data_IF_773397699575
#
_entry.id   IF_773397699575
#
_cell.length_a   1.000
_cell.length_b   1.000
_cell.length_c   1.000
_cell.angle_alpha   90.00
_cell.angle_beta   90.00
_cell.angle_gamma   90.00
#
_symmetry.space_group_name_H-M   'P 1'
#
loop_
_entity.id
_entity.type
_entity.pdbx_description
1 polymer ?
#
# COMPACT_ATOMS: atom_id res chain seq x y z
N UNK A 1 8.69 -5.79 -24.04
CA UNK A 1 8.79 -4.90 -24.06
C UNK A 1 9.18 -3.91 -24.34
N UNK A 2 8.41 -2.92 -23.88
CA UNK A 2 8.33 -1.90 -24.57
C UNK A 2 9.91 -1.21 -24.71
N UNK A 3 10.19 -0.65 -26.29
CA UNK A 3 11.61 0.23 -26.28
C UNK A 3 11.95 1.37 -25.12
N UNK A 4 10.37 2.21 -24.71
CA UNK A 4 10.56 2.97 -23.73
C UNK A 4 11.69 2.98 -22.22
N UNK A 5 10.61 1.26 -21.84
CA UNK A 5 11.33 1.57 -20.56
C UNK A 5 12.74 0.58 -20.24
N UNK A 6 13.33 0.23 -21.59
CA UNK A 6 14.41 -0.44 -21.70
C UNK A 6 15.92 0.69 -20.66
N UNK A 7 15.36 1.95 -20.60
CA UNK A 7 16.84 2.46 -20.56
C UNK A 7 16.17 3.16 -18.85
N UNK A 8 15.38 2.86 -18.55
CA UNK A 8 14.76 3.46 -16.87
C UNK A 8 15.24 2.39 -15.58
N UNK A 9 15.46 3.27 -14.87
CA UNK A 9 15.56 2.58 -13.61
C UNK A 9 14.13 2.51 -12.74
N UNK A 10 13.96 0.81 -12.58
CA UNK A 10 12.41 0.68 -12.04
C UNK A 10 12.98 0.45 -10.53
N UNK A 11 11.80 1.54 -9.91
CA UNK A 11 11.44 1.55 -8.85
C UNK A 11 11.51 0.02 -7.98
N UNK A 12 12.56 -0.18 -6.68
CA UNK A 12 12.07 -1.17 -6.24
C UNK A 12 11.08 -1.66 -5.56
N UNK A 13 10.40 -0.83 -4.61
CA UNK A 13 9.22 -0.48 -4.04
C UNK A 13 7.95 0.70 -4.39
N UNK A 14 7.22 0.84 -5.25
CA UNK A 14 5.83 1.40 -5.31
C UNK A 14 4.90 1.21 -4.09
N UNK A 15 4.75 2.50 -3.75
CA UNK A 15 3.94 2.98 -2.89
C UNK A 15 2.50 3.37 -3.13
N UNK A 16 1.13 3.29 -3.56
CA UNK A 16 -0.21 4.01 -4.08
C UNK A 16 -1.71 4.23 -3.09
N UNK A 17 -1.53 5.34 -2.88
CA UNK A 17 -3.06 5.98 -2.82
C UNK A 17 -3.88 5.96 -3.41
N UNK A 18 -4.96 4.93 -3.88
CA UNK A 18 -5.82 4.90 -3.88
C UNK A 18 -7.45 5.48 -4.16
N UNK A 19 -6.42 6.98 -4.57
CA UNK A 19 -7.84 7.89 -4.18
C UNK A 19 -8.77 8.27 -5.80
N UNK A 20 -10.31 8.81 -5.62
CA UNK A 20 -11.09 9.09 -6.42
C UNK A 20 -12.27 7.92 -6.66
N UNK A 21 -12.08 6.86 -6.17
CA UNK A 21 -13.37 5.53 -6.35
C UNK A 21 -14.55 6.62 -6.47
N UNK A 22 -15.02 7.44 -5.42
CA UNK A 22 -16.23 7.90 -5.37
C UNK A 22 -16.68 8.75 -6.27
N UNK A 23 -15.23 9.90 -6.51
CA UNK A 23 -16.05 10.85 -7.66
C UNK A 23 -15.72 10.04 -9.02
N UNK A 24 -15.27 9.47 -9.42
CA UNK A 24 -14.99 8.25 -10.51
C UNK A 24 -16.96 7.87 -10.82
N UNK A 25 -17.58 7.49 -9.56
CA UNK A 25 -18.38 6.94 -10.00
C UNK A 25 -19.84 7.99 -9.90
N UNK A 26 -19.58 9.39 -8.75
CA UNK A 26 -20.49 10.74 -9.61
C UNK A 26 -20.53 10.98 -10.84
N UNK A 27 -19.16 11.30 -11.57
CA UNK A 27 -19.13 11.64 -12.37
C UNK A 27 -19.89 10.74 -14.11
N UNK A 28 -19.99 9.58 -13.46
CA UNK A 28 -20.60 8.57 -13.94
C UNK A 28 -22.23 7.83 -13.85
N UNK A 29 -22.48 8.64 -12.97
CA UNK A 29 -23.92 8.52 -12.49
C UNK A 29 -24.34 7.33 -11.54
N UNK A 30 -23.11 6.89 -11.26
CA UNK A 30 -23.26 5.14 -10.32
C UNK A 30 -22.64 5.64 -8.75
N UNK A 31 -23.64 4.31 -8.11
CA UNK A 31 -23.40 4.61 -6.85
C UNK A 31 -21.81 4.24 -6.02
N UNK A 32 -21.66 5.00 -5.17
CA UNK A 32 -20.42 4.93 -5.10
C UNK A 32 -19.35 3.67 -4.86
N UNK A 33 -20.30 3.02 -4.09
CA UNK A 33 -20.30 1.28 -4.21
C UNK A 33 -19.48 0.74 -5.35
N UNK A 34 -20.34 1.35 -6.78
CA UNK A 34 -19.54 0.88 -7.84
C UNK A 34 -18.02 1.30 -8.33
N UNK A 35 -17.90 2.77 -7.47
CA UNK A 35 -16.12 2.84 -7.41
C UNK A 35 -15.50 1.97 -7.00
N UNK A 36 -15.98 1.94 -5.63
CA UNK A 36 -14.91 0.86 -5.01
C UNK A 36 -14.97 -0.20 -5.53
N UNK A 37 -15.73 -0.82 -5.93
CA UNK A 37 -15.76 -2.68 -6.61
C UNK A 37 -14.75 -2.22 -7.69
N UNK A 38 -14.97 -1.15 -8.67
CA UNK A 38 -14.28 -1.12 -10.02
C UNK A 38 -12.48 -0.83 -9.57
N UNK A 39 -12.10 0.01 -8.66
CA UNK A 39 -11.09 0.19 -8.10
C UNK A 39 -10.53 -0.98 -7.29
N UNK A 40 -11.57 -2.29 -7.05
CA UNK A 40 -10.48 -3.45 -6.82
C UNK A 40 -10.32 -4.10 -7.77
N UNK A 41 -11.35 -4.09 -8.97
CA UNK A 41 -10.32 -4.44 -9.94
C UNK A 41 -9.16 -4.12 -10.88
N UNK A 42 -9.09 -3.04 -10.47
CA UNK A 42 -7.51 -1.84 -10.56
C UNK A 42 -6.66 -2.44 -9.65
N UNK A 43 -7.13 -2.47 -8.84
CA UNK A 43 -5.63 -3.09 -7.68
C UNK A 43 -5.56 -4.49 -8.70
N UNK A 44 -6.00 -5.44 -8.62
CA UNK A 44 -5.68 -6.95 -9.77
C UNK A 44 -4.63 -6.57 -10.67
N UNK A 45 -5.42 -6.16 -12.02
CA UNK A 45 -4.28 -5.53 -13.17
C UNK A 45 -3.14 -4.97 -12.67
N UNK A 46 -3.03 -3.61 -11.75
CA UNK A 46 -1.84 -2.92 -11.02
C UNK A 46 -0.84 -3.82 -10.31
N UNK A 47 -1.40 -5.02 -9.81
CA UNK A 47 -0.42 -6.08 -9.04
C UNK A 47 0.12 -7.01 -10.57
N UNK A 48 -0.50 -7.07 -11.84
CA UNK A 48 -0.21 -7.81 -12.49
C UNK A 48 1.10 -7.34 -13.03
N UNK A 49 0.57 -5.92 -13.47
CA UNK A 49 1.41 -5.06 -14.09
C UNK A 49 2.66 -4.54 -13.61
N UNK A 50 2.86 -4.31 -11.73
CA UNK A 50 3.90 -4.09 -11.22
C UNK A 50 4.95 -5.23 -11.48
N UNK A 51 4.22 -6.31 -11.43
CA UNK A 51 4.91 -7.87 -11.76
C UNK A 51 5.88 -7.95 -12.86
N UNK A 52 5.07 -7.47 -14.08
CA UNK A 52 5.42 -7.17 -15.50
C UNK A 52 6.83 -6.35 -15.52
N UNK A 53 6.25 -5.18 -14.63
CA UNK A 53 7.74 -3.80 -14.73
C UNK A 53 8.77 -4.55 -14.09
N UNK A 54 8.63 -5.77 -13.14
CA UNK A 54 9.95 -6.01 -12.63
C UNK A 54 9.88 -5.33 -11.19
N UNK A 55 8.74 -4.72 -10.72
CA UNK A 55 8.98 -4.18 -9.29
C UNK A 55 8.48 -5.12 -8.25
N UNK A 56 9.48 -5.36 -7.20
CA UNK A 56 9.70 -5.97 -6.26
C UNK A 56 8.45 -5.99 -5.39
N UNK A 57 8.30 -4.52 -4.62
CA UNK A 57 7.15 -4.72 -3.66
C UNK A 57 6.21 -3.29 -4.44
N UNK A 58 4.65 -3.55 -3.43
CA UNK A 58 3.96 -2.73 -4.22
C UNK A 58 3.13 -2.97 -3.11
N UNK A 59 3.10 -1.56 -2.18
CA UNK A 59 2.33 -1.40 -1.12
C UNK A 59 0.76 -0.29 -1.81
N UNK A 60 -0.69 -0.72 -1.46
CA UNK A 60 -1.40 0.22 -1.75
C UNK A 60 -2.46 0.53 -0.14
N UNK A 61 -3.13 1.81 -0.19
CA UNK A 61 -3.70 1.95 0.88
C UNK A 61 -5.19 1.65 0.57
N UNK A 62 -5.90 0.75 0.82
CA UNK A 62 -6.82 0.20 1.13
C UNK A 62 -7.79 0.58 1.79
N UNK A 63 -7.42 1.03 3.04
CA UNK A 63 -8.50 0.99 4.09
C UNK A 63 -7.46 2.37 5.63
N UNK A 64 -8.05 3.45 4.95
CA UNK A 64 -7.30 4.20 6.82
C UNK A 64 -7.92 4.39 7.93
N UNK A 65 -7.89 4.63 9.28
CA UNK A 65 -7.72 4.32 10.34
C UNK A 65 -9.53 5.36 10.06
N UNK A 66 -8.65 6.70 9.26
CA UNK A 66 -10.07 7.45 9.12
C UNK A 66 -11.00 6.90 8.32
N UNK A 67 -10.96 6.60 7.84
CA UNK A 67 -12.35 5.57 7.05
C UNK A 67 -13.73 5.06 8.05
N UNK A 68 -13.14 4.46 9.11
CA UNK A 68 -14.09 3.91 10.24
C UNK A 68 -15.08 5.31 10.39
N UNK A 69 -14.82 6.66 10.05
CA UNK A 69 -16.13 7.57 10.59
C UNK A 69 -16.62 8.05 9.35
N UNK A 70 -16.96 6.96 8.21
CA UNK A 70 -17.39 7.37 7.27
C UNK A 70 -19.02 6.83 7.53
N UNK A 71 -20.28 6.79 6.76
CA UNK A 71 -21.48 6.21 7.12
C UNK A 71 -21.33 4.44 7.37
N UNK A 72 -22.15 3.91 8.29
CA UNK A 72 -22.22 2.64 8.63
C UNK A 72 -22.29 1.58 7.16
N UNK A 73 -23.28 1.75 6.33
CA UNK A 73 -23.79 1.50 4.77
C UNK A 73 -22.54 1.63 4.40
N UNK A 74 -21.85 2.34 4.11
CA UNK A 74 -20.13 3.15 3.34
C UNK A 74 -19.38 1.68 4.12
N UNK A 75 -19.25 1.83 5.31
CA UNK A 75 -18.33 0.77 6.12
C UNK A 75 -18.64 -0.63 5.53
N UNK A 76 -19.95 -0.86 5.96
CA UNK A 76 -20.59 -2.29 5.68
C UNK A 76 -19.87 -2.72 4.12
N UNK A 77 -20.43 -1.79 3.06
CA UNK A 77 -20.21 -2.31 1.59
C UNK A 77 -18.63 -2.29 1.46
N UNK A 78 -17.66 -1.80 2.13
CA UNK A 78 -16.51 -2.00 1.73
C UNK A 78 -16.09 -2.96 2.55
N UNK A 79 -16.76 -3.41 3.81
CA UNK A 79 -15.94 -4.76 4.49
C UNK A 79 -16.40 -6.15 3.61
N UNK A 80 -17.63 -6.15 2.80
CA UNK A 80 -18.22 -6.66 2.06
C UNK A 80 -17.19 -7.25 0.75
N UNK A 81 -16.95 -6.06 0.04
CA UNK A 81 -15.91 -6.15 -0.79
C UNK A 81 -14.67 -6.77 -0.35
N UNK A 82 -14.19 -5.99 0.81
CA UNK A 82 -13.48 -7.19 1.51
C UNK A 82 -12.88 -8.40 1.08
N UNK A 83 -14.22 -8.94 2.13
CA UNK A 83 -14.03 -10.17 2.10
C UNK A 83 -14.15 -11.48 0.89
N UNK A 84 -15.40 -10.76 -0.35
CA UNK A 84 -14.78 -11.06 -1.71
C UNK A 84 -13.58 -10.98 -2.47
N UNK A 85 -12.85 -9.97 -2.41
CA UNK A 85 -11.92 -10.04 -2.74
C UNK A 85 -10.50 -10.26 -2.76
N UNK A 86 -10.26 -11.04 -0.28
CA UNK A 86 -9.64 -11.42 -0.36
C UNK A 86 -9.48 -12.90 -0.78
N UNK A 87 -10.73 -13.75 -1.13
CA UNK A 87 -10.28 -14.77 -1.59
C UNK A 87 -10.12 -14.46 -3.15
N UNK A 88 -10.63 -13.90 -3.95
CA UNK A 88 -10.48 -13.84 -5.12
C UNK A 88 -8.63 -13.13 -5.28
N UNK A 89 -8.55 -12.56 -4.75
CA UNK A 89 -7.14 -12.14 -4.71
C UNK A 89 -5.78 -13.48 -4.14
N UNK A 90 -6.50 -14.66 -3.51
CA UNK A 90 -5.59 -15.47 -2.71
C UNK A 90 -5.70 -16.62 -4.55
N UNK A 91 -6.79 -16.50 -5.13
CA UNK A 91 -5.96 -17.44 -6.46
C UNK A 91 -5.48 -16.54 -7.26
N UNK A 92 -5.51 -15.26 -7.49
CA UNK A 92 -4.39 -14.66 -8.44
C UNK A 92 -2.84 -14.47 -7.64
N UNK A 93 -2.79 -14.12 -6.60
CA UNK A 93 -1.38 -14.00 -5.89
C UNK A 93 -0.79 -15.25 -6.32
N UNK A 94 -1.69 -17.24 -6.11
CA UNK A 94 -1.00 -18.27 -6.36
C UNK A 94 -0.66 -18.27 -7.72
N UNK A 95 -1.48 -18.13 -8.58
CA UNK A 95 -1.41 -18.22 -9.99
C UNK A 95 -0.15 -17.12 -10.79
N UNK A 96 -0.18 -16.10 -9.69
CA UNK A 96 0.90 -14.91 -10.36
C UNK A 96 2.21 -15.12 -9.72
N UNK A 97 2.68 -15.88 -8.59
CA UNK A 97 3.77 -16.01 -7.89
C UNK A 97 3.87 -15.36 -6.67
N UNK A 98 2.82 -14.19 -6.69
CA UNK A 98 2.81 -13.15 -5.96
C UNK A 98 2.73 -13.38 -4.53
N UNK A 99 3.56 -12.88 -3.36
CA UNK A 99 3.58 -12.66 -2.06
C UNK A 99 2.88 -11.44 -1.37
N UNK A 100 2.01 -12.04 -0.91
CA UNK A 100 1.14 -11.11 -0.01
C UNK A 100 1.21 -10.89 1.50
N UNK A 101 1.03 -9.52 1.91
CA UNK A 101 1.26 -9.03 3.14
C UNK A 101 0.29 -8.30 3.57
N UNK A 102 0.00 -7.66 5.12
CA UNK A 102 -0.96 -6.80 5.43
C UNK A 102 -0.36 -6.16 6.78
N UNK A 103 -1.08 -5.12 6.50
CA UNK A 103 -0.37 -3.84 7.42
C UNK A 103 -1.21 -3.32 7.79
N UNK A 104 -1.52 -2.84 9.32
CA UNK A 104 -2.17 -1.92 9.94
C UNK A 104 -3.04 -2.92 11.23
N UNK A 105 -3.90 -2.39 12.09
CA UNK A 105 -4.48 -3.27 12.88
C UNK A 105 -5.59 -4.14 12.79
N UNK A 106 -5.63 -5.02 13.39
CA UNK A 106 -6.64 -5.91 12.72
C UNK A 106 -7.48 -6.24 13.95
N UNK A 107 -7.79 -5.52 15.14
CA UNK A 107 -8.51 -6.10 16.04
C UNK A 107 -10.05 -5.39 15.83
N UNK A 108 -10.18 -4.34 14.89
CA UNK A 108 -11.16 -3.58 14.81
C UNK A 108 -12.32 -4.24 13.47
N UNK A 109 -11.77 -5.49 13.00
CA UNK A 109 -12.19 -6.12 11.88
C UNK A 109 -13.04 -7.44 12.54
N UNK A 110 -13.94 -7.61 11.87
CA UNK A 110 -15.00 -9.28 12.31
C UNK A 110 -14.02 -10.10 12.14
N UNK A 111 -14.21 -11.62 12.84
CA UNK A 111 -13.43 -12.45 12.97
C UNK A 111 -12.68 -13.38 11.67
N UNK A 112 -14.37 -13.04 10.77
CA UNK A 112 -14.26 -13.82 9.73
C UNK A 112 -12.99 -12.97 8.42
N UNK A 113 -13.13 -11.97 9.07
CA UNK A 113 -12.03 -11.32 8.11
C UNK A 113 -10.69 -10.99 8.63
N UNK A 114 -10.07 -11.37 9.86
CA UNK A 114 -8.73 -11.72 10.31
C UNK A 114 -8.53 -13.14 10.09
N UNK A 115 -9.24 -14.01 9.81
CA UNK A 115 -9.32 -15.69 9.31
C UNK A 115 -9.00 -15.64 7.84
N UNK A 116 -9.63 -14.61 7.32
CA UNK A 116 -9.24 -14.63 5.64
C UNK A 116 -8.11 -13.50 5.28
N UNK A 117 -7.63 -12.93 6.35
CA UNK A 117 -6.11 -12.12 6.00
C UNK A 117 -5.07 -12.92 6.75
N UNK A 118 -5.07 -14.13 7.72
CA UNK A 118 -4.19 -14.99 7.95
C UNK A 118 -4.38 -16.23 6.74
N UNK A 119 -5.15 -16.38 6.20
CA UNK A 119 -5.28 -17.83 5.21
C UNK A 119 -4.23 -16.77 3.94
N UNK A 120 -4.51 -15.62 3.54
CA UNK A 120 -4.30 -15.44 2.62
C UNK A 120 -2.38 -14.79 2.74
N UNK A 121 -1.83 -14.46 3.63
CA UNK A 121 -1.01 -14.05 4.33
C UNK A 121 -0.23 -15.27 4.59
N UNK A 122 -0.40 -16.75 4.82
CA UNK A 122 0.00 -17.65 5.36
C UNK A 122 -0.15 -18.55 3.79
N UNK A 123 -0.80 -18.38 2.86
CA UNK A 123 -1.23 -19.79 1.32
C UNK A 123 -0.37 -18.94 0.77
N UNK A 124 0.38 -17.74 0.80
CA UNK A 124 0.72 -16.94 -0.75
C UNK A 124 2.41 -16.58 0.49
N UNK A 125 3.17 -17.06 1.57
CA UNK A 125 4.01 -16.65 1.95
C UNK A 125 5.05 -17.33 1.23
N UNK A 126 5.58 -18.64 1.03
CA UNK A 126 6.53 -19.13 -0.10
C UNK A 126 6.68 -18.16 -1.39
N UNK A 127 5.59 -17.61 -1.87
CA UNK A 127 5.69 -16.97 -3.45
C UNK A 127 7.44 -15.99 -3.12
N UNK A 128 7.68 -16.09 -4.25
CA UNK A 128 9.29 -15.35 -4.44
C UNK A 128 9.16 -14.32 -5.45
N UNK A 129 8.04 -13.73 -6.02
CA UNK A 129 7.70 -12.80 -7.07
C UNK A 129 7.27 -11.74 -6.55
N UNK A 130 6.09 -10.82 -6.78
CA UNK A 130 6.23 -9.40 -6.20
C UNK A 130 5.77 -9.77 -4.80
N UNK A 131 5.85 -8.59 -3.74
CA UNK A 131 5.34 -8.54 -2.46
C UNK A 131 4.52 -7.33 -2.47
N UNK A 132 3.19 -8.02 -2.71
CA UNK A 132 1.57 -7.22 -2.14
C UNK A 132 1.43 -7.13 -1.25
N UNK A 133 1.61 -5.53 -0.94
CA UNK A 133 1.39 -5.30 0.60
C UNK A 133 -0.25 -4.21 0.53
N UNK A 134 -0.91 -5.15 1.44
CA UNK A 134 -2.42 -3.79 1.65
C UNK A 134 -2.12 -3.54 2.74
N UNK A 135 -2.50 -1.96 3.07
CA UNK A 135 -2.65 -1.36 4.21
C UNK A 135 -3.49 -0.81 4.70
N UNK A 136 -4.63 -1.67 5.68
CA UNK A 136 -6.07 -1.86 6.22
C UNK A 136 -6.33 -1.82 7.29
N UNK A 137 -7.46 -0.66 7.57
CA UNK A 137 -7.06 -0.19 8.97
C UNK A 137 -6.06 0.17 9.52
N UNK A 138 -4.93 1.05 8.56
CA UNK A 138 -3.76 1.72 8.78
C UNK A 138 -3.51 2.97 8.93
N UNK A 139 -2.54 3.91 9.57
CA UNK A 139 -2.51 4.89 9.64
C UNK A 139 -0.90 5.03 10.20
N UNK A 140 0.10 5.88 9.60
CA UNK A 140 1.36 5.94 10.36
C UNK A 140 1.11 6.71 11.40
N UNK A 141 0.45 7.77 11.68
CA UNK A 141 0.30 8.32 13.12
C UNK A 141 -0.06 6.99 14.48
N UNK A 142 -0.69 5.95 14.30
CA UNK A 142 -1.21 5.06 14.87
C UNK A 142 0.17 4.05 14.72
N UNK A 143 0.52 3.67 13.86
CA UNK A 143 1.68 2.54 13.53
C UNK A 143 2.62 2.95 14.80
N UNK A 144 2.89 4.56 14.12
CA UNK A 144 3.82 4.91 15.33
C UNK A 144 3.90 5.13 16.95
N UNK A 145 2.90 5.61 17.42
CA UNK A 145 2.19 5.19 18.19
C UNK A 145 2.02 2.94 18.95
N UNK A 146 1.94 2.71 18.23
CA UNK A 146 1.74 1.58 18.56
C UNK A 146 3.25 0.60 18.37
N UNK A 147 4.39 1.02 17.19
CA UNK A 147 5.71 1.00 17.65
C UNK A 147 6.30 1.54 19.23
N UNK A 148 5.64 2.47 19.46
CA UNK A 148 6.58 3.23 20.65
C UNK A 148 6.09 2.20 21.75
N UNK A 149 4.71 1.96 21.51
CA UNK A 149 4.08 1.31 23.04
C UNK A 149 4.88 0.06 23.23
N UNK A 150 5.11 -0.78 22.09
CA UNK A 150 6.12 -1.63 22.15
C UNK A 150 7.87 -1.59 21.95
N UNK A 151 8.09 -1.19 22.12
CA UNK A 151 9.41 -0.57 22.58
C UNK A 151 9.71 0.05 24.09
N UNK A 152 8.81 0.25 24.64
CA UNK A 152 8.30 0.44 26.16
C UNK A 152 8.26 -0.58 26.84
N UNK A 153 7.63 -1.68 26.18
CA UNK A 153 7.02 -2.97 27.08
C UNK A 153 8.69 -4.09 26.65
N UNK A 154 9.36 -3.75 25.90
CA UNK A 154 10.28 -4.67 25.74
C UNK A 154 11.35 -3.78 26.11
N UNK A 155 11.60 -2.50 26.91
CA UNK A 155 12.71 -1.93 27.29
C UNK A 155 12.37 -1.87 29.19
N UNK A 156 10.92 -2.79 28.98
CA UNK A 156 10.63 -2.97 30.75
C UNK A 156 11.20 -4.36 31.05
N UNK A 157 11.01 -4.99 29.82
CA UNK A 157 11.30 -6.43 29.74
C UNK A 157 13.12 -6.90 29.59
N UNK A 158 13.96 -5.49 29.69
CA UNK A 158 14.98 -5.33 29.46
C UNK A 158 15.54 -5.72 27.95
N UNK A 159 15.19 -6.44 27.03
CA UNK A 159 15.31 -7.09 25.20
C UNK A 159 15.71 -5.95 24.93
N UNK A 160 15.77 -4.53 25.13
CA UNK A 160 16.00 -2.68 24.21
C UNK A 160 16.46 -2.41 25.06
N UNK A 161 17.31 -1.21 25.52
CA UNK A 161 17.70 -0.43 26.15
C UNK A 161 17.72 0.96 25.43
N UNK A 162 17.11 2.37 26.26
CA UNK A 162 16.95 3.68 25.44
C UNK A 162 18.44 3.98 24.87
N UNK A 163 19.69 3.60 24.96
CA UNK A 163 20.92 3.88 24.34
C UNK A 163 21.15 2.95 23.65
N UNK A 164 20.39 1.85 23.38
CA UNK A 164 20.42 0.99 21.71
C UNK A 164 19.59 1.03 20.75
N UNK A 165 18.64 2.16 21.03
CA UNK A 165 17.45 2.09 19.96
C UNK A 165 18.15 3.34 19.03
N UNK A 166 17.80 2.82 18.12
CA UNK A 166 18.44 3.95 16.27
C UNK A 166 16.86 3.45 15.77
N UNK A 167 17.35 4.38 14.41
CA UNK A 167 15.78 4.57 13.81
C UNK A 167 15.98 3.65 12.92
N UNK A 168 16.84 2.15 12.60
CA UNK A 168 16.55 1.07 12.14
C UNK A 168 16.32 -0.26 12.74
N UNK A 169 16.46 0.04 14.43
CA UNK A 169 15.83 -0.58 15.74
C UNK A 169 14.06 0.04 15.75
N UNK A 170 13.91 1.52 15.27
CA UNK A 170 12.84 1.18 15.62
C UNK A 170 11.61 1.12 14.38
N UNK A 171 12.51 0.67 13.19
CA UNK A 171 11.94 0.35 11.79
C UNK A 171 11.32 -0.60 11.98
N UNK A 172 12.29 -1.73 12.94
CA UNK A 172 12.18 -3.05 13.23
C UNK A 172 10.80 -3.13 14.11
N UNK A 173 10.08 -1.85 14.67
CA UNK A 173 8.83 -2.10 15.03
C UNK A 173 7.40 -1.72 14.54
N UNK A 174 7.89 -1.05 13.44
CA UNK A 174 6.90 -0.82 12.57
C UNK A 174 6.36 -2.09 11.88
N UNK A 175 5.10 -2.12 11.28
CA UNK A 175 4.29 -2.98 10.32
C UNK A 175 5.15 -3.24 8.81
N UNK A 176 5.85 -2.47 8.56
CA UNK A 176 6.17 -2.26 7.75
C UNK A 176 7.95 -3.42 7.56
N UNK A 177 8.46 -3.54 9.25
CA UNK A 177 9.45 -4.97 9.35
C UNK A 177 9.66 -5.55 8.15
N UNK A 178 11.36 -5.24 7.90
CA UNK A 178 11.65 -6.18 6.69
C UNK A 178 10.76 -6.05 5.32
N UNK A 179 10.33 -4.76 4.98
CA UNK A 179 10.12 -4.06 3.21
C UNK A 179 10.90 -2.86 3.38
N UNK A 180 11.42 -2.56 2.68
CA UNK A 180 11.88 -1.32 2.03
C UNK A 180 11.14 -0.11 2.04
N UNK A 181 11.71 0.71 2.21
CA UNK A 181 11.01 2.12 2.10
C UNK A 181 10.57 2.37 0.87
N UNK A 182 9.26 2.91 0.26
CA UNK A 182 9.22 2.91 -1.06
C UNK A 182 10.20 4.25 -1.56
N UNK A 183 10.14 3.56 -2.63
CA UNK A 183 10.70 4.87 -3.68
C UNK A 183 10.46 5.91 -4.61
N UNK A 184 8.80 5.38 -4.96
CA UNK A 184 8.10 6.05 -5.19
C UNK A 184 6.42 5.89 -4.82
N UNK A 185 6.27 7.13 -4.16
CA UNK A 185 4.57 7.37 -4.26
C UNK A 185 4.04 8.01 -4.96
N UNK A 186 2.60 7.21 -5.73
CA UNK A 186 1.58 7.56 -6.45
C UNK A 186 0.71 7.86 -5.82
N UNK A 187 0.04 8.59 -6.40
CA UNK A 187 -1.69 9.31 -5.36
C UNK A 187 -2.43 9.94 -6.60
N UNK A 188 -3.82 9.02 -7.34
CA UNK A 188 -4.22 9.44 -8.16
C UNK A 188 -5.05 10.72 -7.52
N UNK A 189 -6.18 11.34 -8.30
CA UNK A 189 -6.92 12.41 -8.56
C UNK A 189 -6.72 13.49 -7.98
N UNK A 190 -5.35 14.01 -8.94
CA UNK A 190 -4.57 15.20 -8.53
C UNK A 190 -4.65 16.00 -7.17
N UNK A 191 -4.25 14.99 -6.04
CA UNK A 191 -4.62 15.11 -4.39
C UNK A 191 -3.07 15.53 -4.57
N UNK A 192 -2.34 16.28 -3.43
CA UNK A 192 -1.26 16.56 -3.30
C UNK A 192 -1.18 16.30 -1.58
N UNK A 193 -1.61 15.37 -1.28
CA UNK A 193 -1.45 14.80 0.53
C UNK A 193 -0.46 13.47 0.49
N UNK A 194 -0.27 13.02 1.55
CA UNK A 194 0.23 11.36 2.36
C UNK A 194 -1.05 11.10 3.09
N UNK A 195 -2.34 11.78 3.53
CA UNK A 195 -3.47 11.01 4.23
C UNK A 195 -3.16 10.10 5.04
N UNK A 196 -2.24 10.80 5.77
CA UNK A 196 -1.44 9.81 6.94
C UNK A 196 -0.84 8.34 6.73
N UNK A 197 -0.43 8.02 4.92
CA UNK A 197 -0.34 7.19 5.07
C UNK A 197 1.35 6.91 5.30
N UNK A 198 2.20 5.66 5.80
CA UNK A 198 3.75 5.21 5.54
C UNK A 198 4.43 6.61 6.04
N UNK A 199 3.65 7.30 7.04
CA UNK A 199 4.60 8.76 7.43
C UNK A 199 6.28 8.42 7.70
N UNK A 200 6.52 7.53 8.57
CA UNK A 200 8.01 6.70 8.70
C UNK A 200 8.61 6.54 7.35
N UNK A 201 8.27 5.68 6.67
CA UNK A 201 8.59 5.17 5.00
C UNK A 201 9.06 6.10 3.90
N UNK A 202 7.93 7.20 4.08
CA UNK A 202 8.10 8.12 3.13
C UNK A 202 9.21 9.29 3.24
N UNK A 203 9.91 9.06 4.05
CA UNK A 203 11.16 10.32 4.92
C UNK A 203 11.67 10.39 3.27
N UNK A 204 12.08 10.04 2.20
CA UNK A 204 12.73 10.24 1.12
C UNK A 204 12.39 9.63 -0.34
N UNK A 205 11.18 9.32 -0.18
CA UNK A 205 10.40 8.68 -1.06
C UNK A 205 10.00 10.01 -2.43
N UNK A 206 10.25 9.64 -3.81
CA UNK A 206 9.70 11.01 -4.68
C UNK A 206 7.97 10.68 -4.93
N UNK A 207 7.71 11.91 -4.81
CA UNK A 207 5.79 11.96 -5.23
C UNK A 207 5.78 11.75 -6.47
N UNK A 208 4.60 11.27 -7.16
CA UNK A 208 4.17 11.57 -8.36
C UNK A 208 2.68 11.44 -7.97
N UNK A 209 2.19 12.50 -8.60
CA UNK A 209 0.41 12.84 -8.37
C UNK A 209 -0.40 12.66 -10.10
N UNK A 210 -0.90 11.61 -9.95
CA UNK A 210 -1.76 11.32 -11.38
C UNK A 210 -3.21 12.09 -11.36
N UNK A 211 -3.59 12.53 -12.41
CA UNK A 211 -5.00 13.68 -12.36
C UNK A 211 -6.04 12.27 -12.54
N UNK A 212 -5.62 10.96 -13.19
CA UNK A 212 -6.38 10.06 -13.69
C UNK A 212 -7.26 9.56 -11.74
N UNK A 213 -8.58 9.11 -12.04
CA UNK A 213 -8.92 8.49 -10.74
C UNK A 213 -8.78 7.20 -11.02
N UNK A 214 -8.69 6.66 -9.66
CA UNK A 214 -7.85 5.08 -9.73
C UNK A 214 -8.34 4.36 -10.21
N UNK A 215 -9.49 4.13 -10.46
CA UNK A 215 -10.62 3.21 -11.59
C UNK A 215 -10.43 3.29 -12.70
N UNK A 216 -9.46 4.63 -13.67
CA UNK A 216 -9.28 4.58 -14.68
C UNK A 216 -7.59 4.53 -14.75
N UNK A 217 -6.92 4.13 -13.28
CA UNK A 217 -5.51 4.11 -13.39
C UNK A 217 -4.84 2.26 -14.43
N UNK A 218 -3.53 2.72 -15.13
CA UNK A 218 -3.57 1.57 -15.60
C UNK A 218 -2.41 1.76 -15.86
N UNK A 219 -1.10 0.91 -16.42
CA UNK A 219 0.30 0.26 -16.99
C UNK A 219 0.54 1.68 -18.01
N UNK A 220 0.19 2.43 -18.85
CA UNK A 220 0.42 3.77 -18.87
C UNK A 220 0.66 4.80 -17.94
N UNK A 221 -0.06 4.95 -16.95
CA UNK A 221 -0.04 5.85 -15.48
C UNK A 221 0.90 5.74 -14.81
N UNK A 222 1.16 4.48 -14.67
CA UNK A 222 2.29 3.42 -14.41
C UNK A 222 3.77 3.67 -14.57
N UNK A 223 3.51 4.25 -15.80
CA UNK A 223 4.99 4.42 -16.74
C UNK A 223 5.05 5.90 -16.39
N UNK A 224 4.18 6.71 -16.93
CA UNK A 224 4.57 7.82 -16.36
C UNK A 224 4.99 7.94 -15.64
N UNK A 225 4.38 8.00 -14.12
CA UNK A 225 4.77 7.96 -12.77
C UNK A 225 6.61 7.05 -12.48
N UNK A 226 6.81 6.42 -13.16
CA UNK A 226 8.70 5.88 -13.17
C UNK A 226 9.04 6.65 -14.13
N UNK A 227 8.84 7.01 -15.15
CA UNK A 227 9.29 7.93 -16.35
C UNK A 227 9.93 9.70 -15.42
N UNK A 228 8.65 9.93 -14.67
CA UNK A 228 9.21 11.15 -13.62
C UNK A 228 9.56 11.10 -12.75
N UNK A 229 10.04 9.90 -11.97
CA UNK A 229 10.70 9.44 -11.20
C UNK A 229 11.74 9.31 -11.70
N UNK A 230 12.34 8.72 -12.46
CA UNK A 230 13.62 8.65 -13.35
C UNK A 230 14.20 10.13 -13.89
N UNK A 231 13.45 10.96 -13.73
CA UNK A 231 13.29 12.57 -14.18
C UNK A 231 14.29 13.61 -13.25
N UNK A 232 14.27 12.61 -12.02
CA UNK A 232 14.55 13.41 -10.40
C UNK A 232 16.05 13.03 -10.93
N UNK A 233 16.43 14.22 -9.82
CA UNK A 233 18.05 13.48 -9.32
C UNK A 233 17.86 13.29 -7.56
N UNK A 234 18.22 12.08 -7.32
CA UNK A 234 17.91 11.62 -5.95
C UNK A 234 19.58 11.88 -5.46
N UNK A 235 19.12 13.02 -4.27
CA UNK A 235 20.44 13.82 -3.39
C UNK A 235 20.64 12.86 -2.45
N UNK A 236 19.53 12.34 -1.64
CA UNK A 236 19.54 12.29 -0.07
C UNK A 236 20.40 12.53 0.97
N UNK A 237 20.11 14.61 0.68
CA UNK A 237 20.68 15.32 1.42
C UNK A 237 22.23 15.62 1.28
N UNK A 238 22.53 14.80 0.36
CA UNK A 238 23.96 15.36 -0.49
C UNK A 238 24.29 16.45 -0.71
N UNK A 239 25.48 16.92 -0.69
CA UNK A 239 25.64 18.08 -2.08
C UNK A 239 26.69 17.39 -2.81
N UNK A 240 27.05 17.67 -4.52
CA UNK A 240 27.04 17.40 -5.52
C UNK A 240 28.46 18.26 -5.77
#
# INVERSE_FOLDING_TARGET
>A
MDKELNNMVIPEHVAIILDGNGRWAKKRGLPRSMGHKEGCVTVEKTVEDAARLGIKYLTVYGFSTENWKRSTEEVGALMQLFRYYMVRLLKVSKANNVRVKMIGDRERFDSDIVEGIGRLVEETKNNTGLTFVIAVNYGGRDEIVRAARKIMEDTREGKISSESLTEDKFAGYLDTKGIPDPDLLIRTSGELRLSNYLLWQLAYTEIYVSDCYWPDFNMEEMKKAIAAYNSRERRFGGVK
#
